data_IF_137596330776
#
_entry.id   IF_137596330776
#
_cell.length_a   1.000
_cell.length_b   1.000
_cell.length_c   1.000
_cell.angle_alpha   90.00
_cell.angle_beta   90.00
_cell.angle_gamma   90.00
#
_symmetry.space_group_name_H-M   'P 1'
#
loop_
_entity.id
_entity.type
_entity.pdbx_description
1 polymer ?
#
# COMPACT_ATOMS: atom_id res chain seq x y z
N UNK A 1 7.45 29.00 27.39
CA UNK A 1 6.98 28.94 25.95
C UNK A 1 6.17 27.78 25.70
N UNK A 2 5.10 27.65 25.34
CA UNK A 2 4.31 26.89 24.47
C UNK A 2 4.64 26.71 22.90
N UNK A 3 5.83 25.66 22.22
CA UNK A 3 5.78 25.26 21.35
C UNK A 3 4.31 24.90 20.61
N UNK A 4 3.81 25.00 19.37
CA UNK A 4 2.68 24.50 18.45
C UNK A 4 3.20 24.23 17.54
N UNK A 5 3.06 22.81 17.01
CA UNK A 5 3.84 22.46 15.67
C UNK A 5 2.43 22.08 15.09
N UNK A 6 2.39 22.05 13.48
CA UNK A 6 1.91 21.23 12.83
C UNK A 6 2.24 19.48 12.16
N UNK A 7 1.66 18.41 12.34
CA UNK A 7 2.47 17.08 11.79
C UNK A 7 1.82 16.92 10.61
N UNK A 8 2.88 16.60 9.24
CA UNK A 8 2.55 16.47 8.12
C UNK A 8 3.21 14.95 7.99
N UNK A 9 2.15 14.10 7.26
CA UNK A 9 2.83 12.61 6.99
C UNK A 9 2.29 12.53 5.67
N UNK A 10 3.70 12.34 4.51
CA UNK A 10 3.44 11.68 3.66
C UNK A 10 3.51 10.15 3.32
N UNK A 11 2.59 9.05 2.96
CA UNK A 11 2.52 8.33 2.18
C UNK A 11 2.89 7.69 0.88
N UNK A 12 3.71 7.03 0.60
CA UNK A 12 3.60 6.74 -1.00
C UNK A 12 3.93 5.07 -0.72
N UNK A 13 2.92 4.88 -1.65
CA UNK A 13 2.64 3.08 -1.81
C UNK A 13 3.33 3.22 -3.72
N UNK A 14 4.55 1.54 -3.72
CA UNK A 14 4.59 1.59 -4.90
C UNK A 14 4.81 -0.12 -5.28
N UNK A 15 3.93 -0.45 -6.12
CA UNK A 15 4.57 -1.92 -6.57
C UNK A 15 5.52 -2.33 -8.17
N UNK A 16 5.86 -3.06 -8.21
CA UNK A 16 6.87 -3.31 -9.29
C UNK A 16 5.79 -3.78 -10.76
N UNK A 17 5.63 -2.55 -12.03
CA UNK A 17 4.51 -3.19 -12.58
C UNK A 17 4.33 -4.37 -13.26
N UNK A 18 5.08 -5.37 -13.01
CA UNK A 18 5.37 -6.75 -13.62
C UNK A 18 4.28 -7.22 -12.41
N UNK A 19 4.74 -7.46 -11.39
CA UNK A 19 4.35 -8.20 -10.35
C UNK A 19 2.68 -7.53 -10.12
N UNK A 20 2.70 -5.91 -10.20
CA UNK A 20 1.13 -5.89 -10.79
C UNK A 20 0.43 -6.51 -12.08
N UNK A 21 0.70 -6.49 -12.77
CA UNK A 21 0.50 -7.28 -14.02
C UNK A 21 -0.08 -8.63 -13.51
N UNK A 22 0.76 -9.41 -12.83
CA UNK A 22 0.55 -10.86 -12.40
C UNK A 22 -0.51 -11.09 -11.93
N UNK A 23 -0.29 -9.97 -10.53
CA UNK A 23 -2.00 -10.08 -9.57
C UNK A 23 -3.07 -10.09 -10.51
N UNK A 24 -3.18 -8.75 -11.09
CA UNK A 24 -4.14 -8.54 -11.98
C UNK A 24 -4.89 -9.66 -13.15
N UNK A 25 -3.76 -10.21 -13.57
CA UNK A 25 -4.12 -11.19 -14.48
C UNK A 25 -4.70 -12.46 -13.41
N UNK A 26 -3.83 -13.36 -12.69
CA UNK A 26 -4.18 -13.93 -11.69
C UNK A 26 -5.70 -13.75 -10.88
N UNK A 27 -6.19 -12.30 -10.92
CA UNK A 27 -7.82 -11.95 -10.31
C UNK A 27 -8.65 -12.47 -11.17
N UNK A 28 -7.94 -12.00 -12.56
CA UNK A 28 -9.32 -11.79 -13.33
C UNK A 28 -9.54 -13.42 -14.28
N UNK A 29 -8.39 -14.34 -13.95
CA UNK A 29 -8.68 -15.62 -14.71
C UNK A 29 -9.13 -16.50 -13.10
N UNK A 30 -8.88 -15.97 -11.64
CA UNK A 30 -9.53 -17.16 -10.56
C UNK A 30 -10.56 -16.75 -10.32
N UNK A 31 -11.16 -15.61 -10.43
CA UNK A 31 -11.95 -14.75 -9.66
C UNK A 31 -13.25 -15.47 -9.71
N UNK A 32 -13.80 -15.83 -8.61
CA UNK A 32 -15.47 -16.95 -8.81
C UNK A 32 -14.81 -18.24 -8.80
N UNK A 33 -13.63 -18.94 -8.49
CA UNK A 33 -13.54 -20.15 -8.73
C UNK A 33 -13.42 -20.39 -7.15
N UNK A 34 -13.58 -22.42 -6.66
CA UNK A 34 -13.94 -22.26 -5.32
C UNK A 34 -12.35 -22.00 -4.93
N UNK A 35 -11.47 -22.49 -5.32
CA UNK A 35 -10.13 -23.07 -5.33
C UNK A 35 -9.35 -21.93 -5.20
N UNK A 36 -9.32 -20.80 -5.79
CA UNK A 36 -9.40 -19.43 -5.58
C UNK A 36 -9.17 -18.52 -4.07
N UNK A 37 -8.40 -18.46 -3.25
CA UNK A 37 -8.18 -17.78 -2.22
C UNK A 37 -7.64 -16.10 -2.34
N UNK A 38 -9.00 -15.75 -2.49
CA UNK A 38 -8.94 -14.86 -2.10
C UNK A 38 -8.28 -13.48 -1.43
N UNK A 39 -8.43 -14.14 0.24
CA UNK A 39 -7.82 -13.38 0.66
C UNK A 39 -5.85 -13.21 0.87
N UNK A 40 -5.77 -14.40 0.65
CA UNK A 40 -4.27 -15.18 -0.10
C UNK A 40 -3.49 -13.81 -1.17
N UNK A 41 -4.50 -13.75 -2.17
CA UNK A 41 -4.35 -12.78 -3.02
C UNK A 41 -3.82 -11.71 -2.75
N UNK A 42 -5.04 -11.03 -2.19
CA UNK A 42 -5.20 -9.48 -1.29
C UNK A 42 -3.58 -9.37 -0.55
N UNK A 43 -3.28 -10.46 0.73
CA UNK A 43 -2.43 -10.12 1.36
C UNK A 43 -1.16 -10.66 0.77
N UNK A 44 -0.80 -11.13 -0.52
CA UNK A 44 0.06 -11.30 -1.18
C UNK A 44 0.43 -9.41 -1.96
N UNK A 45 -0.60 -9.47 -2.54
CA UNK A 45 -0.82 -7.89 -2.90
C UNK A 45 -0.38 -6.67 -1.98
N UNK A 46 -0.18 -7.16 -0.75
CA UNK A 46 -0.33 -5.85 0.15
C UNK A 46 1.23 -6.01 0.99
N UNK A 47 1.73 -7.16 0.66
CA UNK A 47 3.01 -7.96 1.10
C UNK A 47 4.04 -7.32 -0.19
N UNK A 48 3.57 -6.96 -1.36
CA UNK A 48 4.66 -6.82 -2.59
C UNK A 48 4.54 -5.80 -3.02
N UNK A 49 3.44 -4.54 -2.01
CA UNK A 49 3.44 -3.19 -1.49
C UNK A 49 4.71 -2.74 -1.06
N UNK A 50 5.55 -1.87 -1.70
CA UNK A 50 6.43 -0.78 -0.78
C UNK A 50 5.48 0.32 -0.23
N UNK A 51 5.52 0.41 0.99
CA UNK A 51 5.29 1.99 1.76
C UNK A 51 6.38 2.44 2.15
N UNK A 52 6.32 4.17 1.32
CA UNK A 52 7.28 4.91 2.34
C UNK A 52 6.22 6.06 3.28
N UNK A 53 6.75 5.76 4.59
CA UNK A 53 6.20 7.10 5.23
C UNK A 53 7.46 7.98 5.16
N UNK A 54 6.91 9.39 5.28
CA UNK A 54 7.76 10.35 6.17
C UNK A 54 6.50 10.90 6.26
N UNK A 55 7.13 11.14 7.92
CA UNK A 55 6.68 12.60 8.62
C UNK A 55 7.32 13.67 8.95
N UNK A 56 7.05 15.22 8.64
CA UNK A 56 7.22 16.32 8.93
C UNK A 56 6.62 17.00 9.96
N UNK A 57 7.26 17.47 10.72
CA UNK A 57 6.90 18.53 11.92
C UNK A 57 7.25 20.12 12.03
N UNK A 58 5.98 20.45 11.57
CA UNK A 58 6.36 22.20 11.18
C UNK A 58 6.21 22.82 12.32
N UNK A 59 7.04 23.89 13.09
CA UNK A 59 7.03 24.68 13.87
C UNK A 59 5.92 25.72 13.23
N UNK A 60 4.96 26.43 14.49
CA UNK A 60 4.33 27.36 14.10
C UNK A 60 4.49 28.96 15.20
N UNK A 61 5.61 28.45 15.57
CA UNK A 61 6.56 29.39 16.29
C UNK A 61 6.86 30.71 15.67
#
# INVERSE_FOLDING_TARGET
SRHTYDKVTYEITAMKESIYTEFIKEYKEEYGKTTFDLNAHFKRRKEATLHREVTHWFSLS
#
